data_IF_922160488946
#
_entry.id   IF_922160488946
#
_cell.length_a   1.000
_cell.length_b   1.000
_cell.length_c   1.000
_cell.angle_alpha   90.00
_cell.angle_beta   90.00
_cell.angle_gamma   90.00
#
_symmetry.space_group_name_H-M   'P 1'
#
loop_
_entity.id
_entity.type
_entity.pdbx_description
1 polymer ?
#
# COMPACT_ATOMS: atom_id res chain seq x y z
N UNK A 1 24.64 -36.03 -25.77
CA UNK A 1 26.56 -36.85 -26.02
C UNK A 1 26.05 -38.03 -25.54
N UNK A 2 25.10 -38.68 -25.27
CA UNK A 2 25.18 -39.64 -24.98
C UNK A 2 25.44 -40.76 -26.39
N UNK A 3 24.80 -40.55 -27.38
CA UNK A 3 25.60 -41.48 -28.27
C UNK A 3 26.78 -41.25 -29.00
N UNK A 4 27.33 -40.08 -28.54
CA UNK A 4 28.82 -40.04 -29.08
C UNK A 4 29.97 -40.66 -28.28
N UNK A 5 29.47 -41.11 -26.83
CA UNK A 5 29.99 -41.81 -26.01
C UNK A 5 29.86 -43.51 -26.85
N UNK A 6 28.68 -43.90 -27.25
CA UNK A 6 28.58 -44.82 -27.32
C UNK A 6 29.09 -45.29 -28.83
N UNK A 7 28.90 -44.03 -29.74
CA UNK A 7 30.19 -44.43 -31.46
C UNK A 7 31.33 -44.19 -30.56
N UNK A 8 32.13 -43.80 -29.97
CA UNK A 8 33.37 -43.85 -29.25
C UNK A 8 33.84 -45.40 -29.43
N UNK A 9 32.86 -46.25 -28.69
CA UNK A 9 33.15 -47.81 -28.62
C UNK A 9 33.13 -48.42 -29.97
N UNK A 10 32.86 -47.76 -30.98
CA UNK A 10 32.53 -48.26 -32.60
C UNK A 10 34.03 -48.18 -32.94
N UNK A 11 34.86 -47.67 -32.96
CA UNK A 11 36.20 -47.39 -33.70
C UNK A 11 37.20 -48.59 -33.83
N UNK A 12 38.22 -48.43 -34.34
CA UNK A 12 39.05 -49.21 -34.75
C UNK A 12 39.41 -49.64 -33.54
N UNK A 13 39.62 -50.92 -33.19
CA UNK A 13 40.80 -51.53 -31.78
C UNK A 13 42.20 -51.58 -32.27
N UNK A 14 42.44 -52.03 -33.86
CA UNK A 14 43.77 -51.84 -34.47
C UNK A 14 44.58 -50.43 -33.78
N UNK A 15 45.74 -50.77 -33.88
CA UNK A 15 46.89 -49.37 -33.30
C UNK A 15 47.36 -49.04 -31.63
N UNK A 16 47.98 -48.45 -31.60
CA UNK A 16 48.65 -48.15 -30.41
C UNK A 16 47.61 -47.13 -29.61
N UNK A 17 46.44 -46.26 -30.58
CA UNK A 17 45.54 -45.50 -29.88
C UNK A 17 44.27 -45.69 -29.38
N UNK A 18 44.15 -47.42 -29.71
CA UNK A 18 42.81 -47.97 -29.18
C UNK A 18 42.88 -47.37 -27.67
N UNK A 19 43.10 -47.08 -26.94
CA UNK A 19 43.27 -46.77 -25.56
C UNK A 19 42.78 -45.46 -25.55
N UNK A 20 42.69 -44.94 -26.18
CA UNK A 20 42.73 -43.46 -25.90
C UNK A 20 40.91 -43.28 -25.92
N UNK A 21 40.56 -44.21 -27.56
CA UNK A 21 38.92 -44.08 -27.10
C UNK A 21 38.13 -44.45 -26.14
N UNK A 22 38.55 -45.40 -24.86
CA UNK A 22 37.84 -45.91 -23.68
C UNK A 22 38.26 -44.11 -22.98
N UNK A 23 39.19 -43.64 -23.29
CA UNK A 23 39.19 -42.08 -21.96
C UNK A 23 38.02 -41.25 -22.68
N UNK A 24 37.69 -41.03 -23.96
CA UNK A 24 37.03 -40.58 -24.67
C UNK A 24 35.36 -40.89 -24.53
N UNK A 25 35.36 -41.99 -24.13
CA UNK A 25 33.83 -42.75 -23.92
C UNK A 25 33.74 -42.45 -22.81
N UNK A 26 34.64 -42.42 -21.61
CA UNK A 26 34.33 -42.51 -20.50
C UNK A 26 33.84 -41.04 -20.02
N UNK A 27 35.13 -39.55 -20.73
CA UNK A 27 34.85 -38.42 -20.35
C UNK A 27 33.57 -38.13 -21.05
N UNK A 28 32.99 -38.58 -22.42
CA UNK A 28 31.87 -38.67 -22.84
C UNK A 28 30.88 -38.55 -22.47
N UNK A 29 30.63 -39.85 -21.29
CA UNK A 29 29.53 -40.45 -20.49
C UNK A 29 29.56 -39.68 -19.55
N UNK A 30 30.94 -39.06 -18.50
CA UNK A 30 30.31 -38.13 -17.65
C UNK A 30 29.80 -37.23 -17.90
N UNK A 31 30.57 -36.13 -18.43
CA UNK A 31 29.93 -35.20 -19.59
C UNK A 31 28.34 -35.11 -20.03
N UNK A 32 28.04 -36.66 -20.22
CA UNK A 32 26.53 -36.75 -20.44
C UNK A 32 25.98 -36.60 -19.04
N UNK A 33 26.28 -37.54 -18.20
CA UNK A 33 25.65 -37.34 -17.01
C UNK A 33 25.66 -35.68 -16.07
N UNK A 34 26.45 -35.37 -16.56
CA UNK A 34 26.08 -33.63 -15.73
C UNK A 34 25.41 -32.93 -16.96
N UNK A 35 25.03 -33.17 -17.69
CA UNK A 35 24.20 -32.28 -18.58
C UNK A 35 22.87 -33.06 -18.13
N UNK A 36 22.35 -34.25 -17.79
CA UNK A 36 21.39 -34.83 -17.34
C UNK A 36 21.07 -34.25 -16.29
N UNK A 37 22.14 -34.11 -15.24
CA UNK A 37 21.67 -33.83 -13.59
C UNK A 37 21.52 -31.94 -13.75
N UNK A 38 22.39 -31.68 -14.31
CA UNK A 38 21.96 -30.14 -14.59
C UNK A 38 20.17 -30.07 -15.35
N UNK A 39 20.04 -30.41 -16.22
CA UNK A 39 18.68 -30.53 -16.31
C UNK A 39 17.17 -30.55 -15.71
N UNK A 40 17.75 -32.07 -15.00
CA UNK A 40 16.95 -32.31 -13.62
C UNK A 40 16.84 -31.26 -12.59
N UNK A 41 17.90 -30.64 -12.19
CA UNK A 41 18.18 -29.53 -11.04
C UNK A 41 16.88 -28.21 -12.12
N UNK A 42 17.03 -28.21 -12.93
CA UNK A 42 16.78 -26.56 -13.97
C UNK A 42 15.21 -27.39 -14.05
N UNK A 43 14.80 -28.88 -13.91
CA UNK A 43 13.32 -29.09 -13.64
C UNK A 43 12.59 -29.07 -12.45
N UNK A 44 13.56 -29.28 -11.14
CA UNK A 44 12.89 -29.22 -10.07
C UNK A 44 13.02 -27.69 -9.59
N UNK A 45 14.17 -26.49 -10.27
CA UNK A 45 13.49 -25.22 -9.95
C UNK A 45 12.48 -25.02 -10.26
N UNK A 46 12.30 -24.98 -12.22
CA UNK A 46 10.64 -24.63 -12.90
C UNK A 46 9.35 -25.09 -11.49
N UNK A 47 9.78 -26.23 -10.89
CA UNK A 47 8.35 -26.47 -9.88
C UNK A 47 8.51 -26.02 -9.00
N UNK A 48 9.75 -25.42 -7.95
CA UNK A 48 9.36 -24.55 -7.02
C UNK A 48 9.24 -23.02 -7.15
N UNK A 49 9.66 -22.46 -8.99
CA UNK A 49 9.30 -21.46 -9.18
C UNK A 49 7.60 -21.34 -9.58
N UNK A 50 7.08 -22.89 -10.10
CA UNK A 50 5.50 -22.84 -10.27
C UNK A 50 4.83 -22.49 -8.66
N UNK A 51 5.50 -23.64 -7.81
CA UNK A 51 5.01 -23.47 -6.40
C UNK A 51 4.83 -22.29 -5.90
N UNK A 52 6.02 -21.15 -6.19
CA UNK A 52 6.24 -19.88 -5.50
C UNK A 52 5.04 -19.31 -5.91
N UNK A 53 4.86 -18.82 -7.11
CA UNK A 53 3.34 -18.42 -7.96
C UNK A 53 1.97 -18.69 -7.88
N UNK A 54 2.22 -19.80 -6.77
CA UNK A 54 0.74 -20.14 -6.28
C UNK A 54 0.42 -19.72 -5.15
N UNK A 55 2.03 -19.53 -4.24
CA UNK A 55 2.06 -19.17 -2.91
C UNK A 55 1.69 -17.36 -3.26
N UNK A 56 2.19 -17.04 -4.13
CA UNK A 56 1.90 -15.82 -4.22
C UNK A 56 0.25 -15.10 -4.84
N UNK A 57 -0.17 -16.15 -5.41
CA UNK A 57 -1.39 -15.65 -5.55
C UNK A 57 -2.08 -16.03 -4.47
N UNK A 58 -2.27 -16.80 -3.60
CA UNK A 58 -2.71 -16.94 -2.41
C UNK A 58 -2.25 -16.15 -1.33
N UNK A 59 -1.36 -15.73 -1.01
CA UNK A 59 -0.77 -14.31 -0.40
C UNK A 59 -1.65 -13.02 -1.01
N UNK A 60 -1.57 -13.01 -2.14
CA UNK A 60 -2.29 -11.58 -2.57
C UNK A 60 -3.57 -11.42 -2.26
N UNK A 61 -4.50 -12.64 -2.14
CA UNK A 61 -5.76 -12.90 -2.07
C UNK A 61 -5.63 -12.34 -0.60
N UNK A 62 -5.39 -13.10 0.19
CA UNK A 62 -5.22 -12.98 1.71
C UNK A 62 -5.14 -11.46 1.79
N UNK A 63 -3.93 -10.74 1.69
CA UNK A 63 -3.81 -9.33 1.41
C UNK A 63 -4.63 -8.95 1.00
N UNK A 64 -5.66 -8.67 0.05
CA UNK A 64 -6.44 -7.86 -0.75
C UNK A 64 -7.75 -7.54 0.90
N UNK A 65 -8.05 -8.95 0.94
CA UNK A 65 -8.86 -9.20 2.43
C UNK A 65 -8.75 -8.24 3.85
N UNK A 66 -7.24 -8.55 4.19
CA UNK A 66 -6.65 -7.94 4.79
C UNK A 66 -6.79 -6.23 5.02
N UNK A 67 -6.50 -5.76 3.51
CA UNK A 67 -5.93 -4.16 3.18
C UNK A 67 -7.65 -3.73 3.27
N UNK A 68 -8.83 -4.63 2.76
CA UNK A 68 -9.89 -3.95 2.58
C UNK A 68 -10.78 -3.07 3.68
N UNK A 69 -10.55 -3.43 5.18
CA UNK A 69 -11.19 -3.09 6.07
C UNK A 69 -10.55 -1.54 6.19
N UNK A 70 -9.13 -1.32 5.56
CA UNK A 70 -8.24 -0.31 5.86
C UNK A 70 -8.93 0.81 4.47
N UNK A 71 -9.42 -0.27 3.96
CA UNK A 71 -9.93 0.97 2.39
C UNK A 71 -10.90 1.68 2.87
N UNK A 72 -11.88 0.83 3.93
CA UNK A 72 -13.31 1.39 3.91
C UNK A 72 -12.86 2.47 5.14
N UNK A 73 -11.95 2.16 5.93
CA UNK A 73 -11.40 3.59 7.14
C UNK A 73 -10.83 4.81 5.85
N UNK A 74 -10.61 4.45 4.73
CA UNK A 74 -10.20 5.84 4.10
C UNK A 74 -11.45 5.99 3.75
N UNK A 75 -12.65 5.73 2.79
CA UNK A 75 -13.98 5.78 2.33
C UNK A 75 -14.39 6.95 3.50
N UNK A 76 -14.60 5.95 4.90
CA UNK A 76 -15.13 6.67 5.88
C UNK A 76 -14.23 8.19 6.21
N UNK A 77 -12.96 8.28 6.20
CA UNK A 77 -12.45 9.35 7.04
C UNK A 77 -12.94 10.34 5.51
N UNK A 78 -12.93 10.44 4.27
CA UNK A 78 -13.22 11.09 3.40
C UNK A 78 -14.41 11.91 3.55
N UNK A 79 -15.28 10.94 3.54
CA UNK A 79 -16.84 11.20 3.93
C UNK A 79 -17.36 12.24 4.83
N UNK A 80 -16.42 11.60 6.05
CA UNK A 80 -17.15 12.57 7.17
C UNK A 80 -16.56 13.88 7.23
N UNK A 81 -14.71 14.04 6.85
CA UNK A 81 -14.78 15.42 6.60
C UNK A 81 -15.47 16.17 5.93
N UNK A 82 -15.77 15.60 4.61
CA UNK A 82 -16.14 16.34 4.16
C UNK A 82 -17.87 16.97 4.65
N UNK A 83 -18.78 16.14 5.20
CA UNK A 83 -19.57 16.50 6.32
C UNK A 83 -19.40 18.03 7.22
N UNK A 84 -18.55 16.86 7.59
CA UNK A 84 -17.88 17.97 9.03
C UNK A 84 -17.58 19.77 8.18
N UNK A 85 -16.96 20.09 7.09
CA UNK A 85 -16.53 20.82 6.30
C UNK A 85 -17.72 21.55 5.94
N UNK A 86 -18.62 21.16 5.26
CA UNK A 86 -19.86 21.77 4.64
C UNK A 86 -21.20 22.21 6.29
N UNK A 87 -21.00 21.12 7.23
CA UNK A 87 -21.56 21.82 8.76
C UNK A 87 -20.87 22.75 9.19
N UNK A 88 -19.58 22.70 9.48
CA UNK A 88 -19.01 24.05 9.20
C UNK A 88 -19.08 25.35 8.91
N UNK A 89 -19.60 25.41 7.67
CA UNK A 89 -19.85 26.57 6.62
C UNK A 89 -21.16 27.07 6.95
N UNK A 90 -21.85 25.67 6.86
CA UNK A 90 -23.02 26.17 7.40
C UNK A 90 -23.50 26.96 8.75
N UNK A 91 -22.44 26.88 10.00
CA UNK A 91 -22.53 27.07 11.09
C UNK A 91 -21.80 28.77 11.09
N UNK A 92 -20.83 28.96 10.06
CA UNK A 92 -20.38 30.47 9.73
C UNK A 92 -21.82 30.99 9.46
N UNK A 93 -22.07 30.79 8.14
CA UNK A 93 -23.49 31.51 8.19
C UNK A 93 -24.55 31.99 8.81
N UNK A 94 -24.82 30.99 9.62
CA UNK A 94 -25.60 31.02 10.81
C UNK A 94 -24.98 32.06 11.44
N UNK A 95 -24.03 32.10 11.91
CA UNK A 95 -23.78 32.96 12.96
C UNK A 95 -23.34 34.37 12.05
N UNK A 96 -23.33 34.82 11.05
CA UNK A 96 -22.68 35.54 10.21
C UNK A 96 -24.27 36.23 10.18
N UNK A 97 -25.09 35.26 10.02
CA UNK A 97 -26.54 36.09 9.92
C UNK A 97 -27.19 36.69 11.46
N UNK A 98 -26.71 36.13 12.21
CA UNK A 98 -27.20 36.54 13.48
C UNK A 98 -26.71 37.72 14.09
N UNK A 99 -25.64 37.58 13.51
CA UNK A 99 -24.66 39.10 14.04
C UNK A 99 -25.12 40.42 13.56
N UNK A 100 -25.44 40.00 11.66
CA UNK A 100 -26.15 41.04 10.92
C UNK A 100 -27.48 41.83 11.35
N UNK A 101 -28.54 40.80 11.98
CA UNK A 101 -29.84 41.14 12.22
C UNK A 101 -29.83 41.77 13.96
N UNK A 102 -28.97 41.24 14.45
CA UNK A 102 -28.86 41.87 15.42
C UNK A 102 -27.78 43.84 16.05
N UNK A 103 -27.18 43.83 14.72
CA UNK A 103 -26.77 45.30 14.26
C UNK A 103 -27.63 46.10 13.31
N UNK A 104 -28.58 45.55 12.77
CA UNK A 104 -29.66 46.15 11.89
C UNK A 104 -30.92 46.72 12.50
N UNK A 105 -30.99 45.71 14.04
CA UNK A 105 -32.33 46.54 15.02
C UNK A 105 -33.36 45.81 14.40
N UNK A 106 -32.89 44.59 13.70
CA UNK A 106 -34.19 43.69 13.62
C UNK A 106 -35.41 43.23 14.79
N UNK A 107 -36.92 42.80 14.49
CA UNK A 107 -37.46 42.38 15.84
C UNK A 107 -36.89 41.78 16.55
N UNK A 108 -37.33 41.48 18.51
CA UNK A 108 -36.71 40.64 18.87
C UNK A 108 -37.10 39.39 19.12
N UNK A 109 -38.15 39.08 17.93
CA UNK A 109 -38.28 38.00 17.41
C UNK A 109 -38.16 37.33 16.35
N UNK A 110 -37.21 37.94 15.56
CA UNK A 110 -36.61 37.62 14.43
C UNK A 110 -35.29 37.06 14.81
N UNK A 111 -34.89 37.72 15.74
CA UNK A 111 -33.23 37.54 16.28
C UNK A 111 -33.28 36.01 17.29
N UNK A 112 -34.36 36.00 17.68
CA UNK A 112 -34.70 34.71 18.59
C UNK A 112 -34.83 33.60 17.36
N UNK A 113 -35.26 33.70 16.55
CA UNK A 113 -35.76 32.71 15.29
C UNK A 113 -34.52 32.83 14.74
N UNK A 114 -33.25 33.41 14.48
CA UNK A 114 -32.23 33.21 14.20
C UNK A 114 -31.17 32.11 14.98
N UNK A 115 -31.32 32.59 16.23
CA UNK A 115 -30.68 31.91 17.49
C UNK A 115 -30.93 30.36 17.60
N UNK A 116 -32.21 30.42 17.39
CA UNK A 116 -32.44 28.97 17.21
C UNK A 116 -31.63 28.25 15.54
N UNK A 117 -32.15 28.87 14.85
CA UNK A 117 -30.92 28.39 13.70
C UNK A 117 -29.54 27.89 13.68
N UNK A 118 -29.03 28.95 14.63
CA UNK A 118 -27.67 28.97 14.79
C UNK A 118 -27.37 27.81 15.83
N UNK A 119 -28.21 27.70 16.82
CA UNK A 119 -28.35 26.46 17.82
C UNK A 119 -28.39 25.42 17.53
N UNK A 120 -28.74 25.12 16.54
CA UNK A 120 -29.29 23.91 15.56
C UNK A 120 -27.97 23.39 14.57
N UNK A 121 -27.32 24.31 13.79
CA UNK A 121 -26.07 24.79 12.98
C UNK A 121 -24.90 24.51 13.63
N UNK A 122 -24.57 24.79 15.25
CA UNK A 122 -23.53 24.50 16.23
C UNK A 122 -24.23 23.16 16.78
N UNK A 123 -24.95 22.66 17.07
CA UNK A 123 -25.28 21.00 17.38
C UNK A 123 -25.05 20.14 16.77
N UNK A 124 -25.39 20.60 15.04
CA UNK A 124 -25.08 19.67 14.22
C UNK A 124 -23.37 19.31 13.91
N UNK A 125 -22.91 20.78 13.79
CA UNK A 125 -21.39 20.82 13.89
C UNK A 125 -20.34 20.25 14.86
N UNK A 126 -21.54 20.34 16.08
CA UNK A 126 -20.47 19.28 17.05
C UNK A 126 -20.26 18.19 17.26
N UNK A 127 -21.53 17.15 16.95
CA UNK A 127 -22.07 15.94 16.32
C UNK A 127 -21.22 15.57 15.47
N UNK A 128 -20.64 16.05 14.18
CA UNK A 128 -19.62 16.01 12.85
C UNK A 128 -18.58 16.20 13.99
N UNK A 129 -18.04 16.70 14.54
CA UNK A 129 -16.62 16.76 15.13
C UNK A 129 -16.44 15.64 16.02
N UNK A 130 -17.09 15.42 17.01
CA UNK A 130 -17.42 13.67 17.72
C UNK A 130 -16.95 12.85 16.42
N UNK A 131 -18.22 12.86 15.42
CA UNK A 131 -18.03 11.62 14.96
C UNK A 131 -16.79 11.42 14.28
N UNK A 132 -16.38 12.56 13.67
CA UNK A 132 -15.02 12.83 12.74
C UNK A 132 -13.50 12.22 13.92
N UNK A 133 -13.66 12.69 15.05
CA UNK A 133 -13.10 12.02 16.46
C UNK A 133 -12.82 9.85 16.66
N UNK A 134 -14.05 10.23 16.33
CA UNK A 134 -14.09 8.03 15.81
C UNK A 134 -14.02 7.75 14.98
N UNK A 135 -14.13 8.00 13.86
CA UNK A 135 -13.60 8.06 12.02
C UNK A 135 -12.39 8.21 12.27
N UNK A 136 -11.48 8.86 12.74
CA UNK A 136 -10.34 9.22 12.78
C UNK A 136 -9.21 8.31 13.69
N UNK A 137 -9.67 7.78 14.72
CA UNK A 137 -9.02 6.88 15.48
C UNK A 137 -9.28 5.44 14.81
N UNK A 138 -10.38 4.78 14.51
CA UNK A 138 -10.31 3.85 13.21
C UNK A 138 -9.51 3.48 12.06
N UNK A 139 -9.70 4.87 11.36
CA UNK A 139 -8.13 5.00 10.40
C UNK A 139 -6.77 4.73 11.00
N UNK A 140 -6.66 5.82 11.66
CA UNK A 140 -5.16 5.52 12.81
C UNK A 140 -4.20 4.35 12.89
N UNK A 141 -6.06 3.60 13.69
CA UNK A 141 -5.73 1.77 14.22
C UNK A 141 -5.26 1.08 12.91
N UNK A 142 -6.44 1.32 11.68
CA UNK A 142 -6.26 0.19 10.97
C UNK A 142 -4.99 0.56 10.02
N UNK A 143 -4.62 1.65 9.75
CA UNK A 143 -3.61 1.97 9.04
C UNK A 143 -2.10 1.78 9.61
N UNK A 144 -1.99 1.63 11.34
CA UNK A 144 -0.85 1.71 11.62
C UNK A 144 -0.52 0.33 11.44
N UNK A 145 -1.89 -0.57 11.88
CA UNK A 145 -1.97 -2.18 12.09
C UNK A 145 -1.29 -2.93 9.58
N UNK A 146 -2.28 -1.96 9.14
CA UNK A 146 -1.61 -2.32 7.31
C UNK A 146 -0.42 -1.67 7.40
N UNK A 147 0.09 -0.78 7.77
CA UNK A 147 1.80 -0.40 8.09
C UNK A 147 2.43 -1.22 8.28
N UNK A 148 2.33 -1.59 9.63
CA UNK A 148 3.03 -3.03 10.43
C UNK A 148 3.25 -4.14 9.82
N UNK A 149 2.12 -4.79 9.51
CA UNK A 149 1.51 -5.89 8.48
C UNK A 149 2.60 -5.76 6.74
N UNK A 150 2.28 -4.59 6.40
CA UNK A 150 2.69 -4.71 5.13
C UNK A 150 4.74 -4.26 5.27
N UNK A 151 4.61 -3.57 6.11
CA UNK A 151 6.37 -3.62 6.16
C UNK A 151 7.04 -4.84 6.18
N UNK A 152 6.29 -6.05 6.99
CA UNK A 152 7.28 -7.41 7.31
C UNK A 152 6.57 -8.10 6.16
N UNK A 153 5.60 -7.72 5.54
CA UNK A 153 5.65 -8.73 3.98
C UNK A 153 6.08 -8.12 2.83
N UNK A 154 6.68 -6.92 2.39
CA UNK A 154 7.16 -6.61 1.47
C UNK A 154 8.61 -7.03 1.01
N UNK A 155 8.57 -8.51 0.21
CA UNK A 155 8.71 -9.19 -0.98
C UNK A 155 7.65 -8.78 -2.12
N UNK A 156 7.98 -7.75 -2.77
CA UNK A 156 7.23 -7.54 -4.44
C UNK A 156 5.79 -7.84 -4.77
N UNK A 157 4.58 -7.07 -3.88
CA UNK A 157 3.40 -7.65 -3.78
C UNK A 157 2.44 -5.91 -4.68
N UNK A 158 2.31 -5.94 -6.03
CA UNK A 158 2.38 -4.34 -6.41
C UNK A 158 0.85 -3.91 -6.20
N UNK A 159 -0.35 -4.79 -5.41
CA UNK A 159 -1.43 -4.54 -4.85
C UNK A 159 -1.28 -3.70 -3.94
N UNK A 160 -0.20 -3.71 -2.76
CA UNK A 160 -0.01 -3.44 -1.59
C UNK A 160 0.35 -1.85 -1.81
N UNK A 161 1.11 -1.95 -2.78
CA UNK A 161 2.24 -0.34 -3.49
C UNK A 161 0.77 0.24 -4.24
N UNK A 162 0.08 -0.12 -4.75
CA UNK A 162 -1.36 0.43 -5.96
C UNK A 162 -2.18 1.17 -4.12
N UNK A 163 -2.20 0.41 -3.34
CA UNK A 163 -3.15 0.44 -2.58
C UNK A 163 -2.66 1.88 -1.12
N UNK A 164 -1.65 1.55 -1.17
CA UNK A 164 -0.24 2.25 -0.50
C UNK A 164 -0.83 3.81 -1.10
N UNK A 165 -0.42 3.77 -2.40
CA UNK A 165 0.15 5.05 -3.39
C UNK A 165 -1.62 5.93 -3.27
N UNK A 166 -2.54 4.84 -3.18
CA UNK A 166 -4.00 5.89 -3.27
C UNK A 166 -4.36 6.56 -1.99
N UNK A 167 -4.21 5.58 -0.96
CA UNK A 167 -4.26 6.02 0.26
C UNK A 167 -3.10 7.15 0.67
N UNK A 168 -1.86 7.25 0.22
CA UNK A 168 -1.20 8.64 0.37
C UNK A 168 -1.32 9.69 -0.17
N UNK A 169 -2.17 9.37 -1.74
CA UNK A 169 -2.73 10.37 -2.88
C UNK A 169 -4.10 11.52 -2.04
N UNK A 170 -4.92 10.21 -1.30
CA UNK A 170 -6.24 10.86 -0.44
C UNK A 170 -6.10 11.55 -0.21
N UNK A 171 -4.58 11.12 1.40
CA UNK A 171 -4.34 12.01 2.44
C UNK A 171 -4.17 13.28 2.23
N UNK A 172 -3.09 13.04 1.31
CA UNK A 172 -2.58 14.25 0.47
C UNK A 172 -3.19 15.39 0.17
N UNK A 173 -4.36 15.07 -0.75
CA UNK A 173 -5.92 15.97 -0.97
C UNK A 173 -6.45 16.35 0.08
N UNK A 174 -6.87 15.47 1.07
CA UNK A 174 -7.57 16.01 2.41
C UNK A 174 -6.89 16.37 3.26
N UNK A 175 -5.34 16.92 2.99
CA UNK A 175 -4.69 18.18 3.91
C UNK A 175 -4.79 19.09 3.28
N UNK A 176 -6.29 20.21 4.30
CA UNK A 176 -5.72 21.41 3.94
C UNK A 176 -4.85 21.81 3.87
N UNK A 177 -3.78 22.67 2.93
CA UNK A 177 -3.13 23.77 3.01
C UNK A 177 -3.21 25.00 3.22
N UNK A 178 -3.71 25.15 4.74
CA UNK A 178 -3.96 25.66 5.61
C UNK A 178 -2.37 25.92 6.48
N UNK A 179 -1.60 27.14 5.86
CA UNK A 179 -0.76 27.46 6.56
C UNK A 179 -0.47 27.40 7.91
N UNK A 180 0.27 26.72 8.28
CA UNK A 180 1.19 26.16 9.81
C UNK A 180 1.22 27.75 10.37
N UNK A 181 0.30 28.20 11.09
CA UNK A 181 0.42 29.24 12.04
C UNK A 181 0.76 29.22 13.20
N UNK A 182 1.56 28.79 14.36
CA UNK A 182 1.72 27.93 15.44
C UNK A 182 0.57 28.96 16.24
N UNK A 183 -0.03 28.07 17.09
CA UNK A 183 -0.77 28.12 18.20
C UNK A 183 -0.65 26.94 19.17
N UNK A 184 0.36 27.16 20.21
CA UNK A 184 0.79 26.07 21.24
C UNK A 184 -0.61 25.68 22.12
N UNK A 185 -1.08 24.22 22.06
CA UNK A 185 -1.89 23.55 23.01
C UNK A 185 -2.19 22.80 22.39
N UNK A 186 -2.07 21.35 22.69
CA UNK A 186 -2.36 20.15 22.73
C UNK A 186 -1.61 20.10 21.10
N UNK A 187 -0.45 19.64 20.52
CA UNK A 187 0.27 18.90 19.72
C UNK A 187 0.95 17.27 19.60
N UNK A 188 0.75 16.64 20.69
CA UNK A 188 1.62 15.64 20.66
C UNK A 188 0.97 14.55 19.82
N UNK A 189 0.02 13.93 19.52
CA UNK A 189 -0.66 13.30 18.59
C UNK A 189 -0.64 13.35 17.27
N UNK A 190 -1.14 14.62 17.10
CA UNK A 190 -1.35 14.88 15.38
C UNK A 190 0.09 15.08 14.83
N UNK A 191 1.20 15.13 15.29
CA UNK A 191 2.36 15.36 14.60
C UNK A 191 3.17 13.92 14.61
N UNK A 192 2.90 12.91 15.20
CA UNK A 192 3.06 11.32 15.53
C UNK A 192 2.69 10.85 14.66
N UNK A 193 1.52 11.13 14.41
CA UNK A 193 0.97 10.47 12.97
C UNK A 193 1.20 11.56 11.72
N UNK A 194 1.33 12.20 11.80
CA UNK A 194 2.15 12.99 10.34
C UNK A 194 3.09 12.38 10.12
N UNK A 195 4.38 12.48 11.25
CA UNK A 195 5.29 11.91 10.97
C UNK A 195 5.15 10.75 10.41
N UNK A 196 4.19 9.76 10.86
CA UNK A 196 3.79 8.27 10.09
C UNK A 196 3.46 7.95 8.75
N UNK A 197 2.29 9.10 8.54
CA UNK A 197 1.85 9.60 7.29
C UNK A 197 3.11 9.88 6.17
N UNK A 198 4.02 10.57 6.88
CA UNK A 198 4.66 11.38 5.49
C UNK A 198 6.21 10.46 5.45
N UNK A 199 6.85 9.37 6.93
CA UNK A 199 7.54 8.59 6.73
C UNK A 199 7.28 7.36 5.49
N UNK A 200 5.62 6.90 6.06
CA UNK A 200 4.78 6.11 5.33
C UNK A 200 4.64 6.22 3.73
N UNK A 201 4.72 7.44 3.15
CA UNK A 201 4.57 7.79 2.31
C UNK A 201 5.98 8.06 1.29
N UNK A 202 6.78 8.44 2.33
CA UNK A 202 8.02 8.51 1.61
C UNK A 202 8.99 7.48 1.81
N UNK A 203 8.62 6.27 2.48
CA UNK A 203 9.05 5.03 2.18
C UNK A 203 8.66 4.27 0.98
N UNK A 204 7.35 4.71 0.88
CA UNK A 204 6.38 4.00 -0.47
C UNK A 204 7.06 4.66 -1.55
N UNK A 205 7.35 5.73 -1.60
CA UNK A 205 8.24 6.74 -2.63
C UNK A 205 9.44 5.88 -3.11
N UNK A 206 10.03 5.83 -2.13
CA UNK A 206 11.52 4.89 -2.03
C UNK A 206 11.55 3.32 -2.73
N UNK A 207 10.51 2.37 -2.28
CA UNK A 207 10.31 1.43 -2.42
C UNK A 207 9.65 1.05 -4.19
N UNK A 208 8.82 2.27 -4.22
CA UNK A 208 8.34 2.61 -5.54
C UNK A 208 9.68 2.31 -6.56
N UNK A 209 10.55 3.90 -6.16
CA UNK A 209 11.85 4.37 -7.31
C UNK A 209 12.96 2.94 -7.43
N UNK A 210 12.86 2.27 -5.98
CA UNK A 210 13.36 0.94 -6.41
C UNK A 210 13.29 -0.56 -6.98
N UNK A 211 11.56 -0.29 -7.88
CA UNK A 211 11.37 -0.94 -8.51
C UNK A 211 10.74 -0.66 -9.37
N UNK A 212 11.27 0.65 -9.92
CA UNK A 212 10.63 1.01 -11.56
C UNK A 212 12.40 0.15 -12.68
N UNK A 213 11.45 -1.14 -13.24
CA UNK A 213 12.62 -1.51 -13.82
C UNK A 213 13.34 -0.54 -14.83
N UNK A 214 14.32 -0.29 -15.01
CA UNK A 214 15.00 0.23 -15.96
C UNK A 214 14.83 -0.54 -17.13
N UNK A 215 14.23 0.36 -17.84
CA UNK A 215 14.08 -0.06 -18.97
C UNK A 215 15.07 -0.47 -20.02
N UNK A 216 15.14 -1.94 -20.34
CA UNK A 216 16.55 -2.28 -21.00
C UNK A 216 15.32 -2.52 -22.66
#
# INVERSE_FOLDING_TARGET
MTKLAKSASNYTQLGTFAPVWDVFKTSTEKLASCHLDLVRRLQELIKEVHKYGDEQIKAYKKTKEEVSGTLEAVQNIQSITQALQKSKENYNTKCVEQERLKKEGATQREVDKAAVKLKKATDTYKLYVEKYAAVKSDFEQKMTETAQNGYLRIGNNPGVTVLAATVASSCFKQWPRGRLRAGSGRRGSSLHVLSACFALAQALLRVCHFSSPKEV
#
